data_IF_214467846768
#
_entry.id   IF_214467846768
#
_cell.length_a   1.000
_cell.length_b   1.000
_cell.length_c   1.000
_cell.angle_alpha   90.00
_cell.angle_beta   90.00
_cell.angle_gamma   90.00
#
_symmetry.space_group_name_H-M   'P 1'
#
loop_
_entity.id
_entity.type
_entity.pdbx_description
1 polymer ?
#
# COMPACT_ATOMS: atom_id res chain seq x y z
N UNK A 1 -1.48 18.02 -1.99
CA UNK A 1 -1.53 16.93 -1.39
C UNK A 1 -0.87 15.42 -1.81
N UNK A 2 0.01 14.82 -0.82
CA UNK A 2 0.31 13.69 -1.11
C UNK A 2 -1.16 12.63 -0.77
N UNK A 3 -0.90 11.15 -1.31
CA UNK A 3 -1.90 10.55 -1.10
C UNK A 3 -2.05 9.13 -0.78
N UNK A 4 -0.52 8.76 -0.84
CA UNK A 4 0.35 7.96 -0.37
C UNK A 4 1.59 7.85 -0.06
N UNK A 5 2.09 6.36 0.82
CA UNK A 5 3.83 6.56 0.99
C UNK A 5 4.43 5.29 0.14
N UNK A 6 5.49 5.06 -0.01
CA UNK A 6 5.34 4.07 -1.41
C UNK A 6 7.15 3.39 -1.23
N UNK A 7 7.40 2.08 -1.06
CA UNK A 7 8.86 1.71 -0.88
C UNK A 7 8.71 0.56 -1.95
N UNK A 8 10.20 0.66 -2.94
CA UNK A 8 10.25 -0.46 -3.39
C UNK A 8 10.59 -1.99 -2.25
N UNK A 9 10.18 -3.18 -2.91
CA UNK A 9 10.73 -4.37 -2.22
C UNK A 9 11.76 -4.95 -2.75
N UNK A 10 12.76 -5.75 -2.36
CA UNK A 10 13.69 -6.54 -3.01
C UNK A 10 13.59 -7.42 -4.15
N UNK A 11 12.30 -7.37 -3.98
CA UNK A 11 11.87 -9.02 -5.54
C UNK A 11 10.08 -8.19 -5.59
N UNK A 12 9.98 -8.67 -7.14
CA UNK A 12 8.42 -8.20 -7.04
C UNK A 12 7.82 -10.00 -6.37
N UNK A 13 6.36 -9.45 -6.22
CA UNK A 13 5.48 -9.95 -5.52
C UNK A 13 4.37 -10.58 -6.93
N UNK A 14 4.50 -12.33 -6.72
CA UNK A 14 3.61 -12.83 -7.49
C UNK A 14 1.95 -12.43 -7.33
N UNK A 15 1.30 -12.03 -8.22
CA UNK A 15 -0.31 -11.27 -8.22
C UNK A 15 -0.85 -12.66 -8.98
N UNK A 16 -0.35 -13.37 -9.33
CA UNK A 16 -1.48 -14.66 -10.34
C UNK A 16 -2.87 -14.96 -9.09
N UNK A 17 -3.87 -14.73 -9.88
CA UNK A 17 -5.20 -14.62 -8.94
C UNK A 17 -5.97 -13.49 -8.34
N UNK A 18 -4.82 -12.13 -8.75
CA UNK A 18 -5.19 -11.12 -7.62
C UNK A 18 -6.56 -10.35 -9.04
N UNK A 19 -7.06 -9.66 -7.99
CA UNK A 19 -8.11 -8.70 -9.27
C UNK A 19 -7.09 -8.03 -10.12
N UNK A 20 -7.57 -7.65 -11.41
CA UNK A 20 -6.86 -6.29 -12.48
C UNK A 20 -6.66 -4.81 -11.55
N UNK A 21 -8.13 -4.85 -11.26
CA UNK A 21 -7.88 -3.16 -10.89
C UNK A 21 -8.69 -3.30 -8.87
N UNK A 22 -8.01 -2.78 -8.22
CA UNK A 22 -8.30 -2.13 -7.24
C UNK A 22 -8.94 -0.29 -6.52
N UNK A 23 -9.52 -0.03 -5.91
CA UNK A 23 -9.88 1.32 -5.39
C UNK A 23 -9.33 1.12 -4.19
N UNK A 24 -8.46 1.85 -3.84
CA UNK A 24 -7.66 1.98 -2.50
C UNK A 24 -8.41 2.88 -1.76
N UNK A 25 -8.44 2.24 -0.08
CA UNK A 25 -9.18 3.33 0.76
C UNK A 25 -8.11 3.79 1.67
N UNK A 26 -8.21 5.05 2.24
CA UNK A 26 -7.42 5.53 3.47
C UNK A 26 -6.94 3.91 4.73
N UNK A 27 -6.27 3.70 4.44
CA UNK A 27 -5.50 2.36 5.30
C UNK A 27 -5.50 1.07 4.77
N UNK A 28 -5.12 1.59 3.30
CA UNK A 28 -4.77 -0.12 2.45
C UNK A 28 -3.25 0.10 2.21
N UNK A 29 -2.72 -1.32 2.83
CA UNK A 29 -1.77 -1.81 2.21
C UNK A 29 -1.95 -2.69 0.89
N UNK A 30 -0.95 -2.16 -0.09
CA UNK A 30 -0.98 -2.50 -1.73
C UNK A 30 0.19 -2.85 -2.43
N UNK A 31 0.35 -3.42 -3.28
CA UNK A 31 1.96 -3.60 -4.17
C UNK A 31 0.73 -2.78 -6.03
N UNK A 32 1.82 -2.49 -6.34
CA UNK A 32 1.11 -1.64 -7.64
C UNK A 32 2.22 -2.44 -8.65
N UNK A 33 1.86 -3.50 -9.14
CA UNK A 33 2.24 -4.47 -10.09
C UNK A 33 3.03 -3.82 -11.60
N UNK A 34 3.13 -2.78 -12.08
CA UNK A 34 3.41 -1.94 -13.37
C UNK A 34 4.19 -1.52 -12.83
N UNK A 35 4.72 -1.02 -11.26
CA UNK A 35 6.39 -0.54 -11.01
C UNK A 35 7.21 -1.76 -10.25
N UNK A 36 6.18 -2.40 -9.27
CA UNK A 36 6.68 -3.24 -8.10
C UNK A 36 7.29 -2.84 -7.27
N UNK A 37 6.35 -1.96 -6.54
CA UNK A 37 6.71 -0.83 -5.11
C UNK A 37 5.29 -1.54 -4.70
N UNK A 38 5.30 -1.43 -2.80
CA UNK A 38 4.38 -1.19 -1.70
C UNK A 38 3.80 0.05 -2.33
N UNK A 39 2.71 0.64 -1.68
CA UNK A 39 1.63 1.82 -1.51
C UNK A 39 1.14 1.39 -0.01
N UNK A 40 0.90 2.29 0.56
CA UNK A 40 -0.08 3.01 1.82
C UNK A 40 -0.37 3.93 1.56
N UNK A 41 -1.74 4.04 1.63
CA UNK A 41 -2.52 4.76 1.15
C UNK A 41 -3.52 5.51 2.72
N UNK A 42 -3.00 7.04 2.60
CA UNK A 42 -4.16 7.65 4.17
C UNK A 42 -4.99 8.28 3.71
N UNK A 43 -5.25 8.32 2.53
CA UNK A 43 -6.23 8.52 1.78
C UNK A 43 -6.87 7.84 0.84
N UNK A 44 -8.50 8.05 0.56
CA UNK A 44 -9.14 7.09 -0.96
C UNK A 44 -8.47 7.68 -2.25
N UNK A 45 -8.15 6.13 -3.16
CA UNK A 45 -7.83 6.73 -4.02
C UNK A 45 -8.74 5.61 -5.44
N UNK A 46 -8.64 6.35 -6.41
CA UNK A 46 -9.38 5.83 -7.29
C UNK A 46 -9.34 4.50 -7.70
N UNK A 47 -10.07 3.46 -8.47
CA UNK A 47 -9.92 2.39 -9.14
C UNK A 47 -8.57 2.85 -9.97
N UNK A 48 -7.38 1.79 -9.91
CA UNK A 48 -6.55 1.49 -10.80
C UNK A 48 -5.68 0.02 -11.40
N UNK A 49 -5.33 -0.17 -12.54
CA UNK A 49 -4.97 -1.83 -12.86
C UNK A 49 -3.83 -2.17 -12.13
N UNK A 50 -3.95 -3.12 -12.07
CA UNK A 50 -2.18 -3.49 -11.40
C UNK A 50 -2.17 -3.13 -9.56
N UNK A 51 -3.03 -2.76 -9.29
CA UNK A 51 -2.79 -1.66 -7.85
C UNK A 51 -3.88 -3.54 -7.21
N UNK A 52 -3.12 -3.97 -5.84
CA UNK A 52 -3.02 -5.25 -5.54
C UNK A 52 -3.10 -5.02 -4.01
N UNK A 53 -4.56 -5.36 -3.47
CA UNK A 53 -4.73 -5.60 -1.48
C UNK A 53 -3.97 -6.39 -1.50
N UNK A 54 -2.90 -6.02 -0.29
CA UNK A 54 -2.43 -6.97 0.75
C UNK A 54 -3.13 -7.07 1.78
N UNK A 55 -3.57 -5.87 1.94
CA UNK A 55 -3.73 -6.16 4.08
C UNK A 55 -4.26 -4.47 4.28
N UNK A 56 -4.57 -4.11 5.02
CA UNK A 56 -5.29 -2.82 5.84
C UNK A 56 -4.73 -2.23 7.46
N UNK A 57 -4.05 -1.30 7.36
CA UNK A 57 -3.82 -1.20 8.90
C UNK A 57 -4.88 -1.13 9.83
N UNK A 58 -4.64 -2.28 11.12
CA UNK A 58 -5.78 -2.05 12.00
C UNK A 58 -6.30 -0.20 12.87
N UNK A 59 -4.76 0.54 12.92
CA UNK A 59 -5.04 1.41 13.22
C UNK A 59 -5.19 2.45 12.62
N UNK A 60 -5.11 4.15 13.14
CA UNK A 60 -5.52 5.28 12.28
C UNK A 60 -4.24 5.49 10.87
N UNK A 61 -3.98 6.42 10.10
CA UNK A 61 -3.75 6.93 9.55
C UNK A 61 -2.81 8.18 9.59
N UNK A 62 -3.28 8.82 10.98
CA UNK A 62 -2.89 10.43 11.10
C UNK A 62 -1.23 10.55 11.09
N UNK A 63 -0.64 9.60 11.56
CA UNK A 63 0.88 9.61 11.67
C UNK A 63 1.21 9.27 10.27
N UNK A 64 0.52 8.92 9.14
CA UNK A 64 1.58 8.68 8.02
C UNK A 64 1.27 9.84 7.30
N UNK A 65 0.63 10.92 7.66
CA UNK A 65 0.19 12.26 6.82
C UNK A 65 2.01 12.98 6.50
N UNK A 66 2.00 13.08 8.16
CA UNK A 66 3.50 14.12 8.49
C UNK A 66 4.99 13.18 8.34
N UNK A 67 4.48 11.80 8.18
CA UNK A 67 5.83 10.76 8.67
C UNK A 67 6.87 11.32 7.18
N UNK A 68 8.19 11.60 7.67
CA UNK A 68 9.10 10.94 6.42
C UNK A 68 9.82 9.91 6.53
N UNK A 69 9.47 9.10 6.81
CA UNK A 69 9.92 7.42 6.61
C UNK A 69 9.25 6.84 7.70
N UNK A 70 8.72 5.87 6.90
CA UNK A 70 8.42 4.65 7.60
C UNK A 70 9.26 3.15 8.25
N UNK A 71 9.07 2.62 8.97
CA UNK A 71 9.34 1.09 8.97
C UNK A 71 8.53 -0.21 8.99
N UNK A 72 8.42 -0.77 8.28
CA UNK A 72 7.28 -2.06 8.50
C UNK A 72 8.53 -3.44 8.88
N UNK A 73 7.73 -3.42 10.15
CA UNK A 73 8.63 -5.07 10.83
C UNK A 73 7.50 -5.95 11.14
N UNK A 74 7.51 -7.32 11.38
CA UNK A 74 6.64 -8.28 11.93
C UNK A 74 6.69 -7.73 13.15
N UNK A 75 5.18 -7.74 13.61
CA UNK A 75 4.53 -8.03 14.98
C UNK A 75 5.46 -8.85 16.04
N UNK A 76 6.29 -8.40 17.24
CA UNK A 76 6.75 -8.95 18.17
C UNK A 76 5.09 -9.86 18.58
N UNK A 77 5.90 -11.07 18.89
CA UNK A 77 4.78 -12.05 20.06
C UNK A 77 4.27 -11.71 21.19
#
# INVERSE_FOLDING_TARGET
ARTEKIADLPRRLDTEGAPDRYAASAGDLTWYAPWGNLAIFYRDFPSASGLVRLGRLDGGVEALRDATRVRIELAGP
#
